data_IF_516579080957
#
_entry.id   IF_516579080957
#
_cell.length_a   1.000
_cell.length_b   1.000
_cell.length_c   1.000
_cell.angle_alpha   90.00
_cell.angle_beta   90.00
_cell.angle_gamma   90.00
#
_symmetry.space_group_name_H-M   'P 1'
#
loop_
_entity.id
_entity.type
_entity.pdbx_description
1 polymer ?
#
# COMPACT_ATOMS: atom_id res chain seq x y z
N UNK A 1 -6.83 19.10 6.40
CA UNK A 1 -7.38 19.34 4.78
C UNK A 1 -9.45 19.65 5.04
N UNK A 2 -9.14 20.88 4.54
CA UNK A 2 -10.43 20.80 4.63
C UNK A 2 -11.22 20.10 3.36
N UNK A 3 -12.68 19.26 4.01
CA UNK A 3 -12.80 18.57 2.52
C UNK A 3 -14.04 19.51 2.24
N UNK A 4 -13.75 19.73 1.27
CA UNK A 4 -14.85 20.68 0.03
C UNK A 4 -16.32 19.25 -0.42
N UNK A 5 -17.31 19.94 -0.16
CA UNK A 5 -18.51 18.68 -0.39
C UNK A 5 -17.88 18.77 -2.14
N UNK A 6 -18.09 17.81 -3.31
CA UNK A 6 -17.67 17.41 -4.22
C UNK A 6 -19.31 17.94 -4.59
N UNK A 7 -20.03 16.97 -4.17
CA UNK A 7 -21.28 17.07 -4.45
C UNK A 7 -22.69 17.79 -3.75
N UNK A 8 -23.10 18.56 -4.84
CA UNK A 8 -23.76 19.58 -4.07
C UNK A 8 -25.15 19.83 -4.15
N UNK A 9 -25.39 18.62 -4.81
CA UNK A 9 -27.15 18.23 -5.24
C UNK A 9 -27.48 17.40 -4.10
N UNK A 10 -28.51 17.87 -3.60
CA UNK A 10 -28.94 17.52 -2.47
C UNK A 10 -29.56 15.98 -2.49
N UNK A 11 -30.49 15.52 -3.47
CA UNK A 11 -30.65 14.18 -3.56
C UNK A 11 -29.38 12.82 -3.82
N UNK A 12 -28.57 13.95 -4.43
CA UNK A 12 -27.29 13.23 -4.73
C UNK A 12 -26.48 12.80 -3.29
N UNK A 13 -26.16 13.44 -2.48
CA UNK A 13 -25.77 13.80 -1.28
C UNK A 13 -26.30 12.67 -0.35
N UNK A 14 -27.63 12.51 -0.48
CA UNK A 14 -28.41 11.80 0.72
C UNK A 14 -28.15 10.17 0.31
N UNK A 15 -28.42 10.18 -1.26
CA UNK A 15 -28.16 8.60 -2.02
C UNK A 15 -26.47 8.14 -1.78
N UNK A 16 -25.48 9.24 -1.97
CA UNK A 16 -24.65 8.62 -1.42
C UNK A 16 -24.22 8.77 0.37
N UNK A 17 -24.59 8.83 0.77
CA UNK A 17 -24.79 8.28 2.46
C UNK A 17 -25.71 7.17 2.56
N UNK A 18 -26.41 6.96 2.11
CA UNK A 18 -27.59 5.62 1.99
C UNK A 18 -26.15 4.38 1.57
N UNK A 19 -25.99 5.26 0.67
CA UNK A 19 -24.90 3.92 -0.02
C UNK A 19 -23.82 3.64 0.69
N UNK A 20 -23.07 4.53 1.65
CA UNK A 20 -21.79 4.81 2.52
C UNK A 20 -22.09 3.98 3.51
N UNK A 21 -23.49 4.17 4.23
CA UNK A 21 -23.74 3.48 5.43
C UNK A 21 -23.88 1.86 5.13
N UNK A 22 -24.35 1.48 3.54
CA UNK A 22 -24.88 0.09 3.23
C UNK A 22 -23.73 -0.43 3.93
N UNK A 23 -22.28 0.13 2.65
CA UNK A 23 -20.99 -0.40 2.56
C UNK A 23 -20.44 -0.56 4.13
N UNK A 24 -20.45 0.64 4.81
CA UNK A 24 -20.34 0.30 6.39
C UNK A 24 -20.77 -0.99 7.22
N UNK A 25 -21.88 -0.92 7.20
CA UNK A 25 -22.69 -1.96 7.57
C UNK A 25 -22.37 -3.40 6.91
N UNK A 26 -22.08 -3.68 6.24
CA UNK A 26 -21.63 -5.09 5.61
C UNK A 26 -20.20 -5.08 5.44
N UNK A 27 -19.70 -4.29 5.44
CA UNK A 27 -18.08 -4.43 5.92
C UNK A 27 -18.06 -4.96 7.38
N UNK A 28 -18.58 -4.36 8.42
CA UNK A 28 -18.71 -4.64 9.98
C UNK A 28 -18.95 -5.82 10.27
N UNK A 29 -20.24 -6.43 9.40
CA UNK A 29 -20.92 -7.46 9.60
C UNK A 29 -19.45 -9.13 9.20
N UNK A 30 -18.77 -8.50 7.77
CA UNK A 30 -18.06 -9.94 6.98
C UNK A 30 -16.81 -9.38 7.23
N UNK A 31 -16.32 -8.38 8.13
CA UNK A 31 -14.88 -7.81 8.38
C UNK A 31 -14.06 -9.46 8.80
N UNK A 32 -14.47 -9.95 9.81
CA UNK A 32 -13.97 -11.25 10.08
C UNK A 32 -14.12 -12.64 9.39
N UNK A 33 -14.54 -12.75 8.52
CA UNK A 33 -14.45 -13.56 7.28
C UNK A 33 -13.64 -13.25 6.66
N UNK A 34 -13.09 -12.32 5.93
CA UNK A 34 -11.98 -11.58 5.11
C UNK A 34 -10.82 -12.44 5.87
N UNK A 35 -9.58 -12.99 5.03
CA UNK A 35 -8.42 -13.46 4.97
C UNK A 35 -7.47 -12.95 4.76
N UNK A 36 -7.54 -12.51 3.58
CA UNK A 36 -6.44 -11.34 2.87
C UNK A 36 -6.53 -10.17 3.96
N UNK A 37 -5.03 -9.81 3.85
CA UNK A 37 -5.14 -8.54 4.96
C UNK A 37 -4.43 -7.19 3.91
N UNK A 38 -4.50 -7.69 2.52
CA UNK A 38 -3.99 -6.13 1.45
C UNK A 38 -5.02 -5.27 1.91
N UNK A 39 -3.95 -4.16 1.44
CA UNK A 39 -4.79 -2.31 1.57
C UNK A 39 -6.04 -2.35 0.58
N UNK A 40 -5.83 -3.05 -0.27
CA UNK A 40 -7.14 -3.15 -2.34
C UNK A 40 -7.87 -3.88 -1.62
N UNK A 41 -7.68 -4.99 -1.25
CA UNK A 41 -8.98 -5.98 -1.27
C UNK A 41 -9.07 -7.03 -0.12
N UNK A 42 -8.52 -6.39 1.05
CA UNK A 42 -8.34 -6.95 2.19
C UNK A 42 -8.74 -6.29 3.47
N UNK A 43 -8.32 -6.60 4.54
CA UNK A 43 -8.54 -6.25 6.12
C UNK A 43 -8.06 -4.49 6.12
N UNK A 44 -6.90 -4.09 6.07
CA UNK A 44 -6.70 -2.88 5.97
C UNK A 44 -7.31 -1.82 4.82
N UNK A 45 -7.29 -2.35 3.58
CA UNK A 45 -8.79 -1.29 3.17
C UNK A 45 -10.04 -0.86 3.57
N UNK A 46 -10.65 -2.79 4.45
CA UNK A 46 -11.58 -2.18 5.33
C UNK A 46 -10.81 -1.25 6.62
N UNK A 47 -10.04 -0.95 7.23
CA UNK A 47 -9.82 -0.81 8.31
C UNK A 47 -9.62 1.29 7.81
N UNK A 48 -8.88 1.47 6.53
CA UNK A 48 -8.71 2.52 6.37
C UNK A 48 -9.95 2.99 5.74
N UNK A 49 -11.07 2.62 5.31
CA UNK A 49 -12.30 2.90 4.79
C UNK A 49 -13.48 3.46 6.55
N UNK A 50 -13.07 2.51 7.38
CA UNK A 50 -14.01 2.84 8.33
C UNK A 50 -13.16 3.85 9.26
N UNK A 51 -11.82 3.72 9.12
CA UNK A 51 -11.36 5.65 9.69
C UNK A 51 -12.03 6.72 9.23
N UNK A 52 -11.85 6.59 7.85
CA UNK A 52 -12.72 7.84 6.85
C UNK A 52 -13.94 7.76 7.03
N UNK A 53 -14.96 6.90 7.02
CA UNK A 53 -16.60 6.88 7.60
C UNK A 53 -16.28 7.24 8.73
N UNK A 54 -16.27 7.27 9.64
CA UNK A 54 -16.37 7.24 10.79
C UNK A 54 -15.78 9.50 11.10
N UNK A 55 -14.92 9.49 10.58
CA UNK A 55 -14.22 10.82 10.53
C UNK A 55 -15.78 11.37 9.94
N UNK A 56 -15.83 11.09 8.61
CA UNK A 56 -17.62 11.66 7.92
C UNK A 56 -18.65 11.91 8.62
N UNK A 57 -18.76 10.67 9.34
CA UNK A 57 -20.01 10.68 10.44
C UNK A 57 -19.61 11.10 11.82
N UNK A 58 -18.87 11.66 12.50
CA UNK A 58 -18.22 11.98 13.50
C UNK A 58 -18.66 10.80 14.74
N UNK A 59 -19.15 9.87 14.06
CA UNK A 59 -19.51 8.63 15.26
C UNK A 59 -18.13 7.76 15.12
N UNK A 60 -17.50 7.65 16.37
CA UNK A 60 -16.20 6.37 16.62
C UNK A 60 -16.94 5.25 17.02
N UNK A 61 -16.80 4.21 16.26
CA UNK A 61 -17.08 2.82 16.48
C UNK A 61 -16.58 1.58 16.77
N UNK A 62 -15.99 1.33 15.59
CA UNK A 62 -15.29 -0.25 14.76
C UNK A 62 -13.30 0.56 14.38
N UNK A 63 -13.10 1.43 14.16
CA UNK A 63 -12.09 1.47 13.05
C UNK A 63 -10.51 1.68 14.19
N UNK A 64 -10.72 2.06 15.16
CA UNK A 64 -9.51 1.95 16.00
C UNK A 64 -9.49 0.43 16.88
N UNK A 65 -10.71 -0.23 17.42
CA UNK A 65 -10.41 -1.72 17.62
C UNK A 65 -10.22 -2.61 16.81
N UNK A 66 -10.76 -2.59 15.38
CA UNK A 66 -10.73 -3.22 14.34
C UNK A 66 -8.75 -3.14 13.94
N UNK A 67 -7.84 -1.89 14.07
CA UNK A 67 -6.79 -1.91 13.67
C UNK A 67 -5.81 -2.75 15.08
N UNK A 68 -6.34 -2.88 16.11
CA UNK A 68 -5.76 -3.74 17.39
C UNK A 68 -6.00 -5.01 17.23
N UNK A 69 -7.46 -5.21 16.59
CA UNK A 69 -7.48 -6.63 15.85
C UNK A 69 -6.32 -7.15 14.64
N UNK A 70 -6.23 -6.37 13.56
CA UNK A 70 -5.92 -6.06 12.85
C UNK A 70 -3.80 -6.53 12.86
N UNK A 71 -3.38 -5.85 13.69
CA UNK A 71 -2.07 -6.00 14.49
C UNK A 71 -1.75 -7.04 15.23
N UNK A 72 -2.88 -7.37 15.76
CA UNK A 72 -2.69 -8.73 16.58
C UNK A 72 -2.73 -9.94 16.16
N UNK A 73 -3.84 -9.98 14.61
CA UNK A 73 -3.61 -10.98 13.92
C UNK A 73 -2.35 -11.17 13.08
N UNK A 74 -2.05 -10.24 12.54
CA UNK A 74 -0.16 -9.93 11.67
C UNK A 74 0.73 -10.17 12.93
N UNK A 75 0.93 -10.72 13.73
CA UNK A 75 1.75 -10.76 14.67
C UNK A 75 2.02 -12.60 14.80
N UNK A 76 1.07 -13.24 14.20
CA UNK A 76 0.83 -14.64 14.59
C UNK A 76 1.10 -15.41 12.93
N UNK A 77 1.13 -13.85 12.34
CA UNK A 77 1.46 -14.82 10.39
C UNK A 77 2.93 -15.05 10.21
N UNK A 78 2.56 -16.56 9.74
CA UNK A 78 4.73 -17.32 10.10
C UNK A 78 4.78 -17.95 8.35
N UNK A 79 3.43 -18.17 7.86
CA UNK A 79 3.70 -19.10 6.50
C UNK A 79 2.81 -18.15 5.11
N UNK A 80 2.95 -17.17 4.86
CA UNK A 80 1.95 -16.61 3.24
C UNK A 80 3.02 -15.92 2.63
N UNK A 81 3.10 -16.35 1.34
CA UNK A 81 3.98 -15.52 0.29
C UNK A 81 3.87 -13.87 0.18
N UNK A 82 2.71 -13.40 0.77
CA UNK A 82 2.03 -12.33 0.61
C UNK A 82 2.19 -11.73 2.04
N UNK A 83 2.75 -12.34 3.04
CA UNK A 83 2.87 -11.07 4.27
C UNK A 83 3.51 -10.43 3.95
N UNK A 84 4.81 -10.37 3.58
CA UNK A 84 6.04 -8.85 3.44
C UNK A 84 5.06 -7.87 2.76
N UNK A 85 4.44 -8.35 1.68
CA UNK A 85 2.84 -7.09 1.07
C UNK A 85 2.16 -6.19 2.50
N UNK A 86 1.97 -7.65 2.73
CA UNK A 86 0.48 -6.90 4.77
C UNK A 86 1.37 -6.11 5.27
N UNK A 87 2.89 -6.18 5.48
CA UNK A 87 3.22 -5.81 6.36
C UNK A 87 4.21 -4.31 5.81
N UNK A 88 4.32 -4.16 4.55
CA UNK A 88 4.79 -3.04 4.22
C UNK A 88 3.16 -1.65 3.65
N UNK A 89 1.95 -2.86 3.47
CA UNK A 89 1.04 -2.23 3.46
C UNK A 89 0.15 -1.56 4.99
N UNK A 90 0.28 -2.47 5.68
CA UNK A 90 0.39 -2.16 7.21
C UNK A 90 1.18 -1.19 7.72
N UNK A 91 2.51 -1.15 7.84
CA UNK A 91 3.40 0.10 7.70
C UNK A 91 2.92 1.64 7.49
N UNK A 92 2.54 1.17 6.16
CA UNK A 92 2.01 2.55 4.95
C UNK A 92 0.72 3.30 5.64
N UNK A 93 -0.47 2.29 6.39
CA UNK A 93 -1.60 2.56 6.53
C UNK A 93 -1.02 2.97 7.86
N UNK A 94 -0.48 2.70 9.19
CA UNK A 94 -0.51 3.76 10.49
C UNK A 94 0.29 4.52 10.26
N UNK A 95 1.29 5.07 9.01
CA UNK A 95 2.16 6.05 8.64
C UNK A 95 1.04 7.35 7.99
N UNK A 96 0.02 6.51 7.44
CA UNK A 96 -1.27 7.39 6.63
C UNK A 96 -2.29 7.69 8.20
N UNK A 97 -2.62 6.84 8.67
CA UNK A 97 -3.45 7.37 9.49
C UNK A 97 -3.24 8.27 10.77
N UNK A 98 -1.59 8.37 11.04
CA UNK A 98 -0.92 9.32 11.74
C UNK A 98 -0.89 10.72 11.31
N UNK A 99 -0.40 10.86 9.98
CA UNK A 99 -0.26 11.86 9.38
C UNK A 99 -1.74 12.89 9.24
N UNK A 100 -2.97 11.62 9.39
CA UNK A 100 -4.54 12.35 8.62
C UNK A 100 -4.57 12.25 10.15
N UNK A 101 -4.14 12.26 11.65
CA UNK A 101 -4.13 12.47 12.86
C UNK A 101 -5.54 11.58 13.36
N UNK A 102 -5.70 10.59 12.78
CA UNK A 102 -6.98 9.15 13.05
C UNK A 102 -6.00 8.71 14.59
N UNK A 103 -5.05 8.61 14.68
CA UNK A 103 -4.53 7.88 15.77
C UNK A 103 -3.39 9.06 16.23
N UNK A 104 -3.25 9.09 17.68
CA UNK A 104 -2.64 9.44 18.43
C UNK A 104 -1.40 9.23 19.17
N UNK A 105 -1.24 7.73 19.09
CA UNK A 105 -0.30 6.66 19.42
C UNK A 105 1.09 6.81 18.68
N UNK A 106 2.05 6.63 19.39
CA UNK A 106 3.00 6.88 18.46
C UNK A 106 3.46 4.89 18.30
N UNK A 107 4.18 5.03 16.39
CA UNK A 107 4.24 4.17 15.45
C UNK A 107 5.68 3.48 15.40
N UNK A 108 6.72 4.25 15.52
CA UNK A 108 7.91 4.16 15.17
C UNK A 108 8.39 2.81 16.13
N UNK A 109 8.06 2.75 16.97
CA UNK A 109 8.44 1.07 17.57
C UNK A 109 8.00 -0.36 16.68
N UNK A 110 6.68 0.07 16.43
CA UNK A 110 6.08 -1.03 15.17
C UNK A 110 7.05 -0.89 14.07
N UNK A 111 7.03 -0.07 13.48
CA UNK A 111 7.84 0.41 11.97
C UNK A 111 9.31 0.30 11.84
N UNK A 112 9.73 0.47 13.03
CA UNK A 112 11.32 0.43 13.50
C UNK A 112 11.77 -1.62 13.38
N UNK A 113 11.09 -2.20 13.79
CA UNK A 113 11.08 -3.77 13.82
C UNK A 113 10.40 -4.18 12.35
N UNK A 114 10.67 -3.47 11.17
CA UNK A 114 9.76 -4.19 9.71
C UNK A 114 11.30 -3.38 9.22
N UNK A 115 11.74 -2.17 9.06
CA UNK A 115 12.61 -1.14 8.24
C UNK A 115 13.27 -2.51 7.44
N UNK A 116 14.64 -3.17 8.12
CA UNK A 116 15.40 -3.96 8.00
C UNK A 116 15.06 -5.00 6.99
N UNK A 117 14.09 -5.90 7.33
CA UNK A 117 13.43 -7.28 6.76
C UNK A 117 12.57 -6.20 5.53
N UNK A 118 11.92 -4.99 5.30
CA UNK A 118 11.35 -4.00 4.14
C UNK A 118 12.43 -4.14 3.11
N UNK A 119 13.37 -3.11 3.91
CA UNK A 119 14.55 -3.19 3.09
C UNK A 119 15.06 -4.15 2.41
N UNK A 120 15.88 -5.29 2.81
CA UNK A 120 16.57 -6.81 1.88
C UNK A 120 14.91 -6.98 1.13
N UNK A 121 13.83 -7.31 1.53
CA UNK A 121 13.04 -7.95 0.43
C UNK A 121 13.00 -6.83 -0.53
N UNK A 122 12.74 -5.69 -0.63
CA UNK A 122 12.75 -4.68 -1.60
C UNK A 122 14.03 -4.61 -2.70
N UNK A 123 15.25 -4.54 -2.06
CA UNK A 123 16.53 -5.11 -2.77
C UNK A 123 16.48 -6.44 -3.85
N UNK A 124 16.29 -7.23 -2.77
CA UNK A 124 15.42 -8.23 -3.63
C UNK A 124 14.90 -8.26 -4.66
N UNK A 125 13.53 -7.80 -4.59
CA UNK A 125 12.45 -7.88 -5.77
C UNK A 125 13.29 -6.81 -7.12
N UNK A 126 13.80 -6.11 -6.70
CA UNK A 126 14.61 -5.07 -7.59
C UNK A 126 15.31 -6.13 -8.56
N UNK A 127 16.41 -6.62 -7.54
CA UNK A 127 17.15 -7.69 -8.41
C UNK A 127 16.44 -9.02 -9.49
N UNK A 128 15.53 -8.91 -8.74
CA UNK A 128 14.70 -9.76 -9.79
C UNK A 128 14.02 -9.04 -10.63
N UNK A 129 13.95 -8.10 -11.45
CA UNK A 129 13.30 -6.96 -12.06
C UNK A 129 12.05 -7.42 -11.68
N UNK A 130 11.17 -6.78 -10.27
CA UNK A 130 10.00 -7.12 -9.98
C UNK A 130 9.61 -5.76 -9.29
N UNK A 131 9.06 -4.72 -10.45
CA UNK A 131 9.05 -3.18 -10.10
C UNK A 131 7.63 -2.75 -10.08
N UNK A 132 6.66 -4.26 -9.80
CA UNK A 132 5.06 -3.96 -9.42
C UNK A 132 4.53 -3.14 -8.11
N UNK A 133 3.89 -2.35 -8.77
CA UNK A 133 3.30 -1.67 -7.19
C UNK A 133 2.22 -2.61 -6.04
N UNK A 134 1.74 -3.61 -6.82
CA UNK A 134 0.97 -4.47 -5.84
C UNK A 134 1.52 -5.45 -5.13
N UNK A 135 2.42 -6.33 -5.92
CA UNK A 135 3.53 -7.53 -5.45
C UNK A 135 4.83 -7.25 -5.54
N UNK A 136 5.30 -6.04 -5.70
CA UNK A 136 6.91 -5.88 -5.69
C UNK A 136 7.65 -4.42 -5.26
N UNK A 137 8.40 -4.38 -5.57
CA UNK A 137 9.14 -3.63 -4.86
C UNK A 137 8.88 -1.87 -4.80
N UNK A 138 8.29 -1.58 -5.71
CA UNK A 138 7.02 -0.25 -5.60
C UNK A 138 6.32 -0.61 -4.42
N UNK A 139 5.83 -1.65 -4.05
CA UNK A 139 4.86 -1.56 -3.03
C UNK A 139 5.44 -1.09 -1.73
N UNK A 140 6.93 -1.86 -1.27
CA UNK A 140 7.81 -1.56 -0.43
C UNK A 140 8.04 -0.39 0.09
N UNK A 141 9.16 0.57 -1.76
CA UNK A 141 9.58 1.82 -1.73
C UNK A 141 7.86 3.05 -1.12
N UNK A 142 6.96 2.54 -1.28
CA UNK A 142 5.83 3.12 -0.75
C UNK A 142 5.83 3.32 0.80
N UNK A 143 6.45 2.47 1.34
CA UNK A 143 6.19 2.14 2.55
C UNK A 143 7.68 3.39 3.46
N UNK A 144 8.60 2.98 3.02
CA UNK A 144 9.83 4.25 2.94
C UNK A 144 9.04 5.43 2.83
N UNK A 145 8.21 5.73 1.63
CA UNK A 145 8.28 7.30 1.45
C UNK A 145 8.07 8.11 2.15
N UNK A 146 7.09 7.09 3.26
CA UNK A 146 6.35 8.15 4.43
C UNK A 146 7.24 7.69 5.59
N UNK A 147 8.04 6.92 5.80
CA UNK A 147 9.20 6.74 6.92
C UNK A 147 9.98 8.02 7.87
N UNK A 148 10.46 8.09 8.51
CA UNK A 148 10.83 9.20 9.17
C UNK A 148 12.42 9.56 7.96
N UNK A 149 12.87 11.12 8.27
CA UNK A 149 13.89 11.38 7.52
C UNK A 149 15.05 10.52 6.93
N UNK A 150 15.65 9.94 8.14
CA UNK A 150 16.77 8.86 7.88
C UNK A 150 16.51 8.05 7.24
N UNK A 151 15.75 6.87 7.82
CA UNK A 151 15.76 5.50 7.30
C UNK A 151 14.69 5.44 6.03
N UNK A 152 13.80 6.52 5.63
CA UNK A 152 13.07 6.64 4.30
C UNK A 152 13.61 7.18 3.32
N UNK A 153 14.96 8.49 3.50
CA UNK A 153 15.21 9.04 2.71
C UNK A 153 16.57 7.62 2.50
N UNK A 154 17.11 6.65 3.22
CA UNK A 154 18.37 6.10 2.67
C UNK A 154 17.44 5.27 1.96
N UNK A 155 16.16 4.39 2.44
CA UNK A 155 15.79 3.50 1.12
C UNK A 155 15.16 3.88 0.30
N UNK A 156 15.22 5.14 -0.03
CA UNK A 156 14.07 5.59 -0.94
C UNK A 156 15.42 5.88 -1.82
N UNK A 157 16.58 6.43 -1.54
CA UNK A 157 17.76 6.64 -2.57
C UNK A 157 18.20 5.33 -3.20
N UNK A 158 18.28 4.67 -2.46
CA UNK A 158 18.45 3.43 -2.66
C UNK A 158 18.21 2.66 -4.12
N UNK A 159 16.67 2.76 -3.29
CA UNK A 159 15.68 2.24 -5.02
C UNK A 159 15.67 3.07 -5.63
N UNK A 160 15.48 4.35 -5.78
CA UNK A 160 16.00 5.00 -6.82
C UNK A 160 17.44 4.90 -7.61
N UNK A 161 18.01 4.65 -7.16
CA UNK A 161 19.96 4.27 -7.49
C UNK A 161 19.35 3.46 -8.14
N UNK A 162 19.38 1.96 -7.77
CA UNK A 162 19.07 0.98 -8.02
C UNK A 162 18.02 0.69 -9.66
N UNK A 163 17.07 1.53 -9.40
CA UNK A 163 16.23 1.55 -10.59
C UNK A 163 17.05 1.98 -11.98
N UNK A 164 17.65 2.94 -11.65
CA UNK A 164 18.14 3.91 -12.93
C UNK A 164 19.48 2.98 -13.12
N UNK A 165 19.87 1.99 -12.40
CA UNK A 165 21.28 1.35 -13.02
C UNK A 165 20.22 0.11 -13.57
N UNK A 166 19.12 0.05 -13.71
CA UNK A 166 18.33 -1.40 -14.08
C UNK A 166 17.23 -1.06 -15.14
N UNK A 167 17.40 0.51 -15.50
CA UNK A 167 16.72 1.27 -16.81
C UNK A 167 17.30 0.67 -17.83
N UNK A 168 16.47 0.29 -18.63
CA UNK A 168 17.06 0.40 -20.44
C UNK A 168 16.80 1.90 -21.16
N UNK A 169 18.11 2.60 -21.33
CA UNK A 169 18.36 3.48 -22.32
C UNK A 169 17.82 3.10 -23.67
N UNK A 170 16.60 3.68 -24.42
CA UNK A 170 16.18 3.71 -25.43
C UNK A 170 16.85 4.63 -26.43
N UNK A 171 17.10 5.85 -26.09
CA UNK A 171 17.20 6.61 -26.66
C UNK A 171 18.15 7.52 -25.27
N UNK A 172 18.63 8.60 -25.87
CA UNK A 172 19.38 9.68 -24.68
C UNK A 172 18.64 10.28 -23.98
N UNK A 173 17.41 10.82 -23.80
CA UNK A 173 16.41 10.77 -22.92
C UNK A 173 14.78 10.44 -22.58
N UNK A 174 15.45 8.78 -23.20
CA UNK A 174 14.19 7.71 -23.55
C UNK A 174 14.70 6.66 -22.12
N UNK A 175 14.29 6.01 -21.06
CA UNK A 175 14.04 4.98 -20.51
C UNK A 175 13.05 4.01 -20.40
N UNK A 176 13.08 3.00 -19.87
CA UNK A 176 12.34 1.90 -19.64
C UNK A 176 12.52 0.60 -18.55
N UNK A 177 11.35 0.16 -18.36
CA UNK A 177 12.18 -0.83 -17.14
C UNK A 177 11.29 -1.72 -17.74
N UNK A 178 11.89 -3.73 -17.72
CA UNK A 178 11.09 -4.61 -18.59
C UNK A 178 10.85 -5.35 -16.76
N UNK A 179 9.89 -5.66 -16.81
CA UNK A 179 9.06 -6.37 -15.49
C UNK A 179 9.11 -8.03 -16.24
N UNK A 180 9.26 -8.78 -15.22
CA UNK A 180 8.84 -10.50 -15.14
C UNK A 180 6.99 -10.48 -15.63
N UNK A 181 6.73 -11.24 -16.12
CA UNK A 181 5.25 -11.57 -16.78
C UNK A 181 4.57 -12.16 -15.43
N UNK A 182 5.07 -12.83 -14.75
CA UNK A 182 4.50 -13.74 -13.93
C UNK A 182 5.10 -14.26 -12.87
N UNK A 183 5.29 -14.14 -11.48
CA UNK A 183 5.91 -14.76 -10.35
C UNK A 183 5.02 -16.02 -10.43
N UNK A 184 4.37 -16.43 -10.81
CA UNK A 184 3.62 -17.74 -10.82
C UNK A 184 3.71 -18.80 -11.80
N UNK A 185 3.83 -18.04 -13.15
CA UNK A 185 4.86 -19.27 -14.00
C UNK A 185 6.55 -19.45 -14.76
N UNK A 186 7.33 -19.71 -13.72
CA UNK A 186 8.45 -20.05 -13.62
C UNK A 186 8.57 -21.36 -14.54
N UNK A 187 8.38 -20.90 -16.18
CA UNK A 187 7.99 -21.78 -17.35
C UNK A 187 9.46 -21.11 -17.87
N UNK A 188 10.62 -22.07 -18.49
CA UNK A 188 11.93 -21.79 -19.09
C UNK A 188 11.69 -20.62 -20.45
N UNK A 189 11.15 -19.94 -20.43
CA UNK A 189 11.20 -18.82 -21.13
C UNK A 189 10.93 -17.75 -20.38
N UNK A 190 11.91 -16.96 -19.36
CA UNK A 190 12.12 -15.42 -18.95
C UNK A 190 11.40 -14.24 -19.51
N UNK A 191 10.44 -14.35 -20.70
CA UNK A 191 10.10 -13.44 -21.27
C UNK A 191 9.92 -12.05 -20.60
N UNK A 192 10.89 -11.07 -20.29
CA UNK A 192 10.50 -9.75 -20.13
C UNK A 192 9.59 -8.89 -20.88
N UNK A 193 8.66 -8.12 -20.19
CA UNK A 193 7.93 -7.17 -21.10
C UNK A 193 7.46 -5.95 -20.67
N UNK A 194 7.55 -5.14 -21.06
CA UNK A 194 7.27 -3.74 -21.01
C UNK A 194 5.82 -3.73 -20.27
N UNK A 195 4.64 -3.52 -19.00
CA UNK A 195 4.04 -3.20 -18.56
C UNK A 195 3.15 -2.38 -18.64
N UNK A 196 2.10 -1.90 -18.88
CA UNK A 196 1.79 -0.53 -19.50
C UNK A 196 0.36 -0.63 -18.35
N UNK A 197 0.15 -1.35 -17.37
CA UNK A 197 -1.30 -1.20 -16.45
C UNK A 197 -0.44 -0.57 -14.87
N UNK A 198 -1.23 0.25 -14.31
CA UNK A 198 -0.47 0.89 -13.34
C UNK A 198 -0.52 -0.14 -11.77
N UNK A 199 -1.49 -1.39 -12.43
CA UNK A 199 -0.87 -1.91 -10.93
C UNK A 199 0.12 -2.88 -10.89
N UNK A 200 0.81 -3.38 -12.61
CA UNK A 200 1.88 -4.30 -12.83
C UNK A 200 3.31 -3.39 -13.34
N UNK A 201 3.14 -2.21 -13.87
CA UNK A 201 3.66 -1.66 -14.77
C UNK A 201 4.38 -0.32 -15.02
N UNK A 202 5.06 0.17 -15.53
CA UNK A 202 5.71 1.65 -15.38
C UNK A 202 4.89 2.89 -15.32
N UNK A 203 4.07 2.92 -15.69
CA UNK A 203 2.50 3.86 -15.05
C UNK A 203 2.30 3.98 -13.47
N UNK A 204 2.61 3.21 -12.42
CA UNK A 204 3.41 3.23 -11.32
C UNK A 204 4.87 3.46 -10.89
N UNK A 205 5.35 2.98 -11.65
CA UNK A 205 6.80 3.99 -11.30
C UNK A 205 6.51 5.35 -11.59
N UNK A 206 6.11 5.79 -12.29
CA UNK A 206 5.82 7.17 -13.25
C UNK A 206 4.76 7.80 -12.07
N UNK A 207 4.19 7.26 -11.10
CA UNK A 207 3.02 7.88 -10.23
C UNK A 207 4.11 7.70 -9.02
N UNK A 208 5.04 7.27 -9.14
CA UNK A 208 5.92 6.72 -7.47
C UNK A 208 6.91 8.12 -7.71
N UNK A 209 7.16 7.93 -9.32
CA UNK A 209 8.62 9.72 -9.11
C UNK A 209 8.03 10.86 -8.91
N UNK A 210 6.64 10.99 -8.91
CA UNK A 210 5.80 12.25 -8.73
C UNK A 210 5.36 12.38 -7.24
N UNK A 211 5.59 11.69 -6.36
CA UNK A 211 5.87 12.24 -5.28
C UNK A 211 7.05 13.36 -4.51
#
# INVERSE_FOLDING_TARGET
>A
MKWERPILETGLVRLTEDKLLLIYNNLVRHRNKQRDFSLYTGRLGYCLFFFYYEQFTKRKKVAKKYLYEINGLLSNVTDNFNYVFWFSEFGWLLQHLKRQQFIDFEIDDILSGLDESLQEIMADYIHQDNYELVYGSTNIANYFLYRNEDVGKQSYDLYLDTLYKKAIHVDSDKMTWLSLVDIKQTRENDDKHVKLGIAHGIPALILFFCK
#
